data_IF_554913664060
#
_entry.id   IF_554913664060
#
_cell.length_a   1.000
_cell.length_b   1.000
_cell.length_c   1.000
_cell.angle_alpha   90.00
_cell.angle_beta   90.00
_cell.angle_gamma   90.00
#
_symmetry.space_group_name_H-M   'P 1'
#
loop_
_entity.id
_entity.type
_entity.pdbx_description
1 polymer ?
#
# COMPACT_ATOMS: atom_id res chain seq x y z
N UNK A 1 1.06 28.43 -1.45
CA UNK A 1 1.35 27.54 -2.20
C UNK A 1 1.90 26.18 -1.67
N UNK A 2 0.52 25.38 -2.21
CA UNK A 2 0.95 24.15 -1.21
C UNK A 2 2.23 23.74 -2.47
N UNK A 3 3.49 24.12 -1.90
CA UNK A 3 4.27 22.81 -2.77
C UNK A 3 4.77 21.59 -2.03
N UNK A 4 3.41 20.49 -2.20
CA UNK A 4 3.89 19.13 -1.60
C UNK A 4 4.20 18.72 -2.97
N UNK A 5 5.28 19.24 -3.30
CA UNK A 5 5.84 18.00 -4.62
C UNK A 5 6.49 16.57 -3.79
N UNK A 6 5.60 16.07 -4.48
CA UNK A 6 5.56 14.25 -3.94
C UNK A 6 7.33 14.11 -4.65
N UNK A 7 8.14 13.29 -3.76
CA UNK A 7 9.36 13.21 -3.99
C UNK A 7 9.64 12.40 -4.60
N UNK A 8 11.32 11.73 -5.52
CA UNK A 8 10.72 11.13 -6.43
C UNK A 8 10.90 9.32 -6.12
N UNK A 9 11.24 9.37 -4.42
CA UNK A 9 11.07 7.83 -3.63
C UNK A 9 9.49 7.66 -3.17
N UNK A 10 8.90 8.80 -3.12
CA UNK A 10 7.49 8.51 -2.59
C UNK A 10 6.55 7.97 -3.92
N UNK A 11 7.25 9.06 -4.92
CA UNK A 11 5.97 8.41 -6.13
C UNK A 11 7.03 7.29 -6.66
N UNK A 12 7.77 6.55 -6.40
CA UNK A 12 8.18 5.20 -6.97
C UNK A 12 7.65 4.41 -5.66
N UNK A 13 7.14 4.81 -4.51
CA UNK A 13 6.35 4.11 -3.91
C UNK A 13 5.39 3.63 -4.22
N UNK A 14 4.37 4.98 -4.62
CA UNK A 14 2.89 5.03 -5.21
C UNK A 14 3.17 4.13 -6.70
N UNK A 15 3.68 4.55 -7.70
CA UNK A 15 4.10 3.70 -8.79
C UNK A 15 3.87 1.73 -8.32
N UNK A 16 5.13 1.73 -7.37
CA UNK A 16 5.18 0.06 -6.37
C UNK A 16 3.88 -0.41 -6.14
N UNK A 17 3.22 0.68 -5.55
CA UNK A 17 1.15 0.29 -4.59
C UNK A 17 0.58 -0.21 -5.86
N UNK A 18 0.89 0.52 -6.82
CA UNK A 18 -0.47 0.37 -8.37
C UNK A 18 -0.10 -0.92 -8.63
N UNK A 19 0.98 -1.73 -8.83
CA UNK A 19 0.71 -3.08 -9.40
C UNK A 19 -0.21 -3.87 -8.67
N UNK A 20 -0.35 -4.05 -6.95
CA UNK A 20 -0.97 -4.95 -6.13
C UNK A 20 -2.38 -4.06 -6.24
N UNK A 21 -3.45 -3.36 -7.19
CA UNK A 21 -4.53 -3.46 -6.77
C UNK A 21 -5.44 -4.61 -6.59
N UNK A 22 -6.31 -3.67 -6.08
CA UNK A 22 -7.63 -4.65 -5.30
C UNK A 22 -6.71 -6.23 -4.29
N UNK A 23 -5.35 -5.93 -3.72
CA UNK A 23 -5.07 -6.69 -2.98
C UNK A 23 -4.84 -6.17 -1.74
N UNK A 24 -4.35 -6.78 -0.50
CA UNK A 24 -3.89 -6.44 0.61
C UNK A 24 -2.18 -6.44 0.34
N UNK A 25 -1.65 -5.82 0.83
CA UNK A 25 0.20 -5.32 1.02
C UNK A 25 0.08 -5.71 2.30
N UNK A 26 1.29 -6.02 2.75
CA UNK A 26 2.18 -5.85 3.77
C UNK A 26 3.02 -4.99 3.54
N UNK A 27 3.55 -3.83 4.56
CA UNK A 27 4.56 -2.88 3.93
C UNK A 27 5.54 -2.96 5.84
N UNK A 28 7.22 -2.92 5.72
CA UNK A 28 7.92 -2.73 6.57
C UNK A 28 8.35 -1.57 6.16
N UNK A 29 8.88 -0.89 7.20
CA UNK A 29 9.87 0.76 7.70
C UNK A 29 10.88 -0.36 7.53
N UNK A 30 12.18 0.32 6.64
CA UNK A 30 13.31 0.09 7.23
C UNK A 30 14.17 0.86 6.53
N UNK A 31 15.01 1.69 7.98
CA UNK A 31 14.99 2.64 7.83
C UNK A 31 15.26 3.69 7.04
N UNK A 32 13.66 3.87 7.52
CA UNK A 32 13.09 5.14 6.58
C UNK A 32 12.30 5.33 5.80
N UNK A 33 12.66 4.05 4.88
CA UNK A 33 11.93 3.93 3.86
C UNK A 33 10.43 2.99 3.58
N UNK A 34 9.49 3.35 3.21
CA UNK A 34 8.36 2.24 3.20
C UNK A 34 8.97 1.14 1.69
N UNK A 35 8.48 -0.47 2.38
CA UNK A 35 8.53 -1.39 1.25
C UNK A 35 7.35 -2.43 1.38
N UNK A 36 7.14 -2.81 0.04
CA UNK A 36 5.86 -3.70 0.48
C UNK A 36 7.26 -5.19 0.03
N UNK A 37 6.92 -5.79 1.70
CA UNK A 37 7.13 -7.37 1.68
C UNK A 37 5.95 -8.33 1.99
N UNK A 38 4.67 -8.15 1.49
CA UNK A 38 4.18 -9.17 1.33
C UNK A 38 2.96 -8.37 0.38
N UNK A 39 2.18 -9.52 -0.01
CA UNK A 39 0.43 -9.05 -0.78
C UNK A 39 -0.10 -10.48 -1.00
N UNK A 40 -1.42 -10.58 -0.70
CA UNK A 40 -2.38 -11.38 -1.08
C UNK A 40 -3.93 -11.04 -1.30
N UNK A 41 -4.45 -11.68 -1.66
CA UNK A 41 -6.07 -11.40 -2.03
C UNK A 41 -6.87 -11.18 -0.77
N UNK A 42 -6.17 -11.65 0.36
CA UNK A 42 -6.58 -11.54 2.04
C UNK A 42 -5.46 -10.69 3.02
N UNK A 43 -5.62 -10.57 3.76
CA UNK A 43 -5.11 -9.90 5.04
C UNK A 43 -3.58 -11.27 5.55
N UNK A 44 -4.35 -12.37 5.53
CA UNK A 44 -3.51 -13.49 6.38
C UNK A 44 -2.31 -13.78 5.45
N UNK A 45 -2.83 -13.72 4.32
CA UNK A 45 -1.72 -14.20 2.64
C UNK A 45 -0.53 -13.05 2.87
N UNK A 46 -1.11 -11.59 2.85
CA UNK A 46 -0.07 -10.61 2.85
C UNK A 46 1.31 -10.56 4.30
N UNK A 47 0.28 -10.93 5.19
CA UNK A 47 1.15 -10.97 6.21
C UNK A 47 2.14 -12.67 6.69
N UNK A 48 0.86 -13.78 6.25
CA UNK A 48 1.97 -14.75 5.80
C UNK A 48 3.12 -14.53 4.91
N UNK A 49 3.33 -13.97 3.73
CA UNK A 49 4.49 -13.49 2.97
C UNK A 49 5.70 -12.94 3.79
N UNK A 50 5.10 -11.89 4.22
CA UNK A 50 5.85 -11.14 5.01
C UNK A 50 6.57 -11.34 5.98
N UNK A 51 6.11 -12.71 7.00
CA UNK A 51 6.70 -13.44 7.91
C UNK A 51 7.47 -14.42 7.48
N UNK A 52 7.55 -14.86 6.09
CA UNK A 52 8.30 -15.87 5.66
C UNK A 52 9.71 -15.17 4.76
N UNK A 53 9.48 -14.03 5.04
CA UNK A 53 10.86 -13.15 4.22
C UNK A 53 11.38 -12.05 5.26
N UNK A 54 10.73 -12.36 6.78
CA UNK A 54 11.30 -12.07 8.20
C UNK A 54 10.74 -10.61 8.63
N UNK A 55 9.73 -9.96 8.41
CA UNK A 55 8.79 -9.53 8.71
C UNK A 55 7.27 -9.47 9.61
N UNK A 56 7.67 -9.96 10.75
CA UNK A 56 6.35 -10.36 11.52
C UNK A 56 5.57 -9.17 12.02
N UNK A 57 5.98 -8.12 11.67
CA UNK A 57 5.64 -6.69 12.16
C UNK A 57 5.15 -6.20 11.52
N UNK A 58 5.13 -6.58 10.07
CA UNK A 58 4.72 -5.67 9.34
C UNK A 58 3.60 -5.11 8.87
N UNK A 59 2.90 -3.92 8.77
CA UNK A 59 1.80 -3.13 8.38
C UNK A 59 0.85 -3.40 7.68
N UNK A 60 -0.27 -3.72 7.64
CA UNK A 60 -0.76 -4.26 6.44
C UNK A 60 -2.11 -3.03 5.68
N UNK A 61 -2.04 -2.72 4.54
CA UNK A 61 -2.84 -1.69 4.00
C UNK A 61 -3.36 -2.73 2.80
N UNK A 62 -4.90 -2.36 2.78
CA UNK A 62 -5.50 -2.67 1.47
C UNK A 62 -5.82 -1.91 0.39
N UNK A 63 -5.66 -2.33 -0.58
CA UNK A 63 -5.54 -1.48 -1.73
C UNK A 63 -6.66 -1.33 -2.39
N UNK A 64 -7.76 -0.40 -2.72
CA UNK A 64 -8.68 -0.43 -3.42
C UNK A 64 -8.51 -0.01 -4.93
N UNK A 65 -9.52 -0.48 -5.69
CA UNK A 65 -9.26 -0.22 -7.15
C UNK A 65 -9.31 1.23 -7.18
N UNK A 66 -7.84 1.58 -7.96
CA UNK A 66 -7.91 3.33 -8.52
C UNK A 66 -8.70 3.47 -9.18
N UNK A 67 -9.22 2.70 -10.22
CA UNK A 67 -10.90 3.10 -10.99
C UNK A 67 -12.17 3.18 -10.51
N UNK A 68 -12.00 3.14 -8.88
CA UNK A 68 -13.03 3.62 -8.44
C UNK A 68 -13.03 4.75 -7.23
N UNK A 69 -13.57 5.84 -7.63
CA UNK A 69 -13.76 6.71 -6.69
C UNK A 69 -15.22 6.54 -5.86
N UNK A 70 -15.05 6.50 -4.70
CA UNK A 70 -16.66 6.39 -3.65
C UNK A 70 -16.75 8.55 -3.69
N UNK A 71 -17.63 9.18 -4.35
CA UNK A 71 -18.77 10.09 -4.64
C UNK A 71 -19.43 9.94 -3.83
N UNK A 72 -19.28 10.44 -2.45
CA UNK A 72 -20.77 10.73 -1.77
C UNK A 72 -21.38 11.83 -2.31
N UNK A 73 -22.62 10.87 -2.58
CA UNK A 73 -24.01 12.22 -2.98
C UNK A 73 -24.86 12.71 -1.95
N UNK A 74 -23.90 13.13 -1.49
CA UNK A 74 -24.78 14.45 -0.14
C UNK A 74 -25.21 15.29 -1.57
N UNK A 75 -26.79 14.99 -2.14
CA UNK A 75 -27.40 15.50 -2.98
C UNK A 75 -28.76 15.33 -1.83
N UNK A 76 -29.13 16.61 -1.25
CA UNK A 76 -29.91 17.44 -0.58
C UNK A 76 -29.85 18.54 0.14
#
# INVERSE_FOLDING_TARGET
MIEDAIDEKELAFLNELAKYEDKWVAIANNGGEETIVGSGDDAVEAMREAEEKGFPDAALLKLRRFDRAYVPTLLT
#
